data_IF_305243810024
#
_entry.id   IF_305243810024
#
_cell.length_a   1.000
_cell.length_b   1.000
_cell.length_c   1.000
_cell.angle_alpha   90.00
_cell.angle_beta   90.00
_cell.angle_gamma   90.00
#
_symmetry.space_group_name_H-M   'P 1'
#
loop_
_entity.id
_entity.type
_entity.pdbx_description
1 polymer ?
#
# COMPACT_ATOMS: atom_id res chain seq x y z
N UNK A 1 -22.21 -32.49 -2.08
CA UNK A 1 -21.85 -31.69 -1.25
C UNK A 1 -20.71 -31.94 -0.66
N UNK A 2 -19.75 -31.00 -1.23
CA UNK A 2 -18.06 -31.32 -1.25
C UNK A 2 -17.49 -30.59 0.48
N UNK A 3 -17.33 -31.03 1.53
CA UNK A 3 -16.86 -30.65 2.85
C UNK A 3 -15.44 -30.29 2.07
N UNK A 4 -15.59 -29.02 2.72
CA UNK A 4 -14.21 -27.94 2.31
C UNK A 4 -13.69 -28.09 3.92
N UNK A 5 -12.67 -28.80 4.29
CA UNK A 5 -11.82 -29.02 5.42
C UNK A 5 -10.90 -27.81 5.16
N UNK A 6 -10.99 -27.06 6.42
CA UNK A 6 -9.88 -25.60 6.20
C UNK A 6 -8.71 -26.25 7.60
N UNK A 7 -8.05 -26.33 7.00
CA UNK A 7 -6.53 -26.87 7.45
C UNK A 7 -6.11 -25.26 8.54
N UNK A 8 -6.55 -25.14 9.52
CA UNK A 8 -6.09 -24.26 10.23
C UNK A 8 -4.19 -24.54 10.33
N UNK A 9 -3.48 -24.15 9.78
CA UNK A 9 -1.87 -24.68 10.17
C UNK A 9 -1.38 -23.53 11.29
N UNK A 10 -1.11 -24.41 12.57
CA UNK A 10 -0.16 -24.08 13.71
C UNK A 10 0.79 -23.80 13.72
N UNK A 11 1.32 -22.90 12.98
CA UNK A 11 2.70 -22.58 13.05
C UNK A 11 3.26 -22.05 14.10
N UNK A 12 4.73 -22.35 14.43
CA UNK A 12 5.61 -22.56 15.37
C UNK A 12 6.05 -21.49 15.15
N UNK A 13 6.64 -21.18 16.17
CA UNK A 13 7.92 -20.16 15.95
C UNK A 13 9.07 -19.79 15.59
N UNK A 14 9.62 -20.98 14.59
CA UNK A 14 10.46 -21.15 13.37
C UNK A 14 9.72 -20.71 12.42
N UNK A 15 8.32 -20.71 12.09
CA UNK A 15 7.64 -20.27 11.08
C UNK A 15 7.51 -18.83 10.93
N UNK A 16 6.95 -18.14 12.00
CA UNK A 16 6.66 -16.69 12.08
C UNK A 16 7.99 -15.38 12.15
N UNK A 17 9.40 -16.43 11.80
CA UNK A 17 10.78 -15.79 11.49
C UNK A 17 10.80 -15.44 9.98
N UNK A 18 10.09 -16.53 9.31
CA UNK A 18 9.90 -16.81 7.38
C UNK A 18 9.41 -15.22 7.18
N UNK A 19 8.03 -15.33 7.89
CA UNK A 19 6.95 -14.05 7.46
C UNK A 19 7.64 -12.99 7.53
N UNK A 20 8.45 -12.52 8.78
CA UNK A 20 8.99 -11.39 9.20
C UNK A 20 9.71 -11.11 8.18
N UNK A 21 10.33 -12.27 7.61
CA UNK A 21 12.14 -11.76 7.06
C UNK A 21 11.21 -11.27 5.43
N UNK A 22 10.35 -11.91 4.71
CA UNK A 22 9.21 -11.77 3.87
C UNK A 22 8.85 -10.90 4.06
N UNK A 23 8.20 -10.02 4.76
CA UNK A 23 7.31 -8.58 4.87
C UNK A 23 8.58 -7.26 4.91
N UNK A 24 9.75 -7.67 5.33
CA UNK A 24 10.74 -6.58 4.92
C UNK A 24 11.49 -6.42 3.34
N UNK A 25 11.07 -7.28 2.82
CA UNK A 25 11.58 -7.66 1.39
C UNK A 25 10.41 -6.83 1.01
N UNK A 26 9.18 -6.71 0.98
CA UNK A 26 7.72 -6.28 0.03
C UNK A 26 8.43 -4.27 0.79
N UNK A 27 8.36 -4.23 1.85
CA UNK A 27 8.56 -2.65 2.27
C UNK A 27 10.07 -2.30 1.68
N UNK A 28 11.07 -2.70 0.97
CA UNK A 28 12.29 -2.22 0.07
C UNK A 28 11.66 -1.98 -1.59
N UNK A 29 10.33 -2.62 -1.47
CA UNK A 29 9.76 -2.39 -2.95
C UNK A 29 8.81 -0.99 -2.85
N UNK A 30 8.28 -0.91 -1.54
CA UNK A 30 7.56 0.54 -1.50
C UNK A 30 8.09 1.51 -1.04
N UNK A 31 9.42 1.74 -1.47
CA UNK A 31 10.30 2.89 -1.32
C UNK A 31 10.68 3.61 -2.94
N UNK A 32 10.50 3.11 -3.64
CA UNK A 32 10.80 3.72 -4.58
C UNK A 32 9.80 4.83 -5.85
N UNK A 33 8.48 4.81 -5.03
CA UNK A 33 7.84 6.00 -5.78
C UNK A 33 8.06 7.22 -5.37
N UNK A 34 8.92 7.84 -5.95
CA UNK A 34 9.37 9.40 -5.65
C UNK A 34 9.17 9.90 -7.59
N UNK A 35 8.58 8.63 -7.93
CA UNK A 35 7.70 9.33 -8.95
C UNK A 35 6.97 9.99 -8.99
N UNK A 36 7.03 11.33 -10.18
CA UNK A 36 5.66 12.70 -9.89
C UNK A 36 4.58 12.08 -9.64
N UNK A 37 3.62 12.80 -9.31
CA UNK A 37 2.42 11.99 -8.85
C UNK A 37 1.43 12.59 -9.73
N UNK A 38 1.02 11.06 -10.34
CA UNK A 38 -0.25 11.88 -12.09
C UNK A 38 -1.13 12.00 -11.91
N UNK A 39 -1.61 12.95 -10.75
CA UNK A 39 -2.89 14.07 -10.42
C UNK A 39 -2.31 15.30 -10.20
N UNK A 40 -1.37 15.58 -9.50
CA UNK A 40 -1.03 16.97 -8.78
C UNK A 40 0.63 17.12 -9.51
N UNK A 41 1.17 18.47 -9.45
CA UNK A 41 2.22 19.12 -10.25
C UNK A 41 3.18 18.44 -9.51
N UNK A 42 3.55 18.22 -8.67
CA UNK A 42 4.70 17.90 -7.41
C UNK A 42 4.96 16.50 -6.95
N UNK A 43 5.93 15.72 -6.74
CA UNK A 43 6.39 14.69 -6.41
C UNK A 43 5.26 13.58 -4.99
N UNK A 44 5.18 12.96 -5.01
CA UNK A 44 4.74 11.79 -4.56
C UNK A 44 4.89 12.22 -2.91
N UNK A 45 6.78 12.36 -2.59
CA UNK A 45 7.45 12.33 -1.55
C UNK A 45 6.50 13.59 -0.16
N UNK A 46 5.87 14.53 -0.86
CA UNK A 46 4.95 15.81 -0.48
C UNK A 46 3.85 15.43 0.40
N UNK A 47 3.40 13.88 -0.24
CA UNK A 47 2.08 13.73 0.14
C UNK A 47 2.21 13.71 1.58
N UNK A 48 1.44 14.29 2.67
CA UNK A 48 0.90 13.43 3.98
C UNK A 48 0.27 12.29 3.44
N UNK A 49 -0.04 11.37 4.75
CA UNK A 49 -0.71 10.68 4.82
C UNK A 49 -2.16 10.39 4.06
N UNK A 50 -2.86 11.94 4.50
CA UNK A 50 -4.10 12.76 4.12
C UNK A 50 -4.19 13.07 2.86
N UNK A 51 -3.47 13.61 1.71
CA UNK A 51 -2.73 13.87 0.37
C UNK A 51 -2.67 12.70 -0.30
N UNK A 52 -1.97 12.08 0.29
CA UNK A 52 -1.58 10.30 -0.41
C UNK A 52 -3.27 9.64 -0.97
N UNK A 53 -4.00 9.63 0.09
CA UNK A 53 -5.76 9.16 -0.21
C UNK A 53 -6.43 9.96 -1.25
N UNK A 54 -6.34 11.30 -1.22
CA UNK A 54 -7.04 11.69 -1.81
C UNK A 54 -6.21 11.82 -3.74
N UNK A 55 -5.34 12.02 -3.40
CA UNK A 55 -4.22 11.67 -4.88
C UNK A 55 -4.84 10.23 -5.37
N UNK A 56 -4.65 9.16 -4.70
CA UNK A 56 -5.07 8.18 -4.81
C UNK A 56 -6.93 7.80 -5.46
N UNK A 57 -7.80 8.22 -4.74
CA UNK A 57 -9.09 8.49 -5.10
C UNK A 57 -9.01 9.73 -6.69
N UNK A 58 -8.88 10.37 -6.52
CA UNK A 58 -8.75 11.74 -7.69
C UNK A 58 -8.18 10.19 -8.80
N UNK A 59 -7.21 9.37 -8.77
CA UNK A 59 -6.33 8.92 -9.89
C UNK A 59 -7.11 7.49 -10.19
N UNK A 60 -8.19 7.12 -9.32
CA UNK A 60 -9.24 6.20 -9.75
C UNK A 60 -10.31 6.65 -9.72
N UNK A 61 -10.61 7.96 -10.44
CA UNK A 61 -11.84 8.71 -10.46
C UNK A 61 -13.13 8.48 -9.64
N UNK A 62 -12.93 8.38 -8.56
CA UNK A 62 -13.79 8.31 -7.36
C UNK A 62 -14.36 9.81 -7.04
N UNK A 63 -12.86 10.69 -7.08
CA UNK A 63 -13.04 12.26 -6.64
C UNK A 63 -13.31 12.90 -8.00
N UNK A 64 -13.91 14.01 -8.47
CA UNK A 64 -14.16 14.85 -9.18
C UNK A 64 -13.40 16.54 -9.16
N UNK A 65 -13.25 16.23 -7.48
CA UNK A 65 -12.97 17.68 -6.92
C UNK A 65 -11.07 18.10 -6.53
N UNK A 66 -10.20 17.56 -7.52
CA UNK A 66 -8.65 17.71 -7.36
C UNK A 66 -8.49 17.19 -6.01
N UNK A 67 -7.04 17.74 -5.78
CA UNK A 67 -6.41 16.61 -4.37
C UNK A 67 -6.36 17.67 -3.13
N UNK A 68 -6.20 17.40 -2.38
CA UNK A 68 -6.06 18.42 -1.05
C UNK A 68 -4.29 19.00 -0.87
N UNK A 69 -3.65 18.33 -1.67
CA UNK A 69 -2.28 18.48 -1.63
C UNK A 69 -1.81 19.87 -1.00
N UNK A 70 -0.53 20.50 -0.18
CA UNK A 70 0.30 21.72 -0.07
C UNK A 70 1.31 20.94 -0.71
N UNK A 71 1.48 22.17 -2.05
CA UNK A 71 2.77 21.65 -2.52
C UNK A 71 4.14 22.29 -1.96
#
# INVERSE_FOLDING_TARGET
>A
MTSSTFVIASTTSADIGDLERASLLDDAAEGMNEESCGVCPHPHADHDAIAARFCSATRNGAIARGCVCQA
#
